data_IF_011558878666
#
_entry.id   IF_011558878666
#
_cell.length_a   1.000
_cell.length_b   1.000
_cell.length_c   1.000
_cell.angle_alpha   90.00
_cell.angle_beta   90.00
_cell.angle_gamma   90.00
#
_symmetry.space_group_name_H-M   'P 1'
#
loop_
_entity.id
_entity.type
_entity.pdbx_description
1 polymer ?
#
# COMPACT_ATOMS: atom_id res chain seq x y z
N UNK A 1 11.69 27.64 -1.98
CA UNK A 1 12.14 28.06 -0.51
C UNK A 1 11.83 27.29 0.72
N UNK A 2 12.39 27.07 1.24
CA UNK A 2 11.98 26.00 2.87
C UNK A 2 11.08 26.84 3.90
N UNK A 3 9.87 26.71 4.43
CA UNK A 3 9.18 27.36 5.57
C UNK A 3 10.33 27.03 6.85
N UNK A 4 10.84 26.14 7.15
CA UNK A 4 11.74 26.10 8.31
C UNK A 4 13.11 24.93 7.55
N UNK A 5 14.14 25.58 9.01
CA UNK A 5 15.11 24.40 8.65
C UNK A 5 15.03 23.11 9.97
N UNK A 6 13.98 23.08 10.56
CA UNK A 6 13.54 21.96 11.32
C UNK A 6 12.30 21.00 10.59
N UNK A 7 12.51 20.06 10.51
CA UNK A 7 11.20 19.06 9.95
C UNK A 7 10.79 19.21 10.57
N UNK A 8 9.44 19.15 9.77
CA UNK A 8 7.87 18.87 10.07
C UNK A 8 7.69 17.80 10.67
N UNK A 9 8.24 16.49 10.26
CA UNK A 9 8.11 15.33 10.71
C UNK A 9 9.08 14.47 10.13
N UNK A 10 9.18 13.55 10.94
CA UNK A 10 10.55 12.46 11.06
C UNK A 10 10.06 10.37 10.93
N UNK A 11 9.87 10.33 9.44
CA UNK A 11 9.16 8.62 9.74
C UNK A 11 10.48 7.80 9.94
N UNK A 12 10.42 6.55 9.99
CA UNK A 12 11.31 5.72 9.79
C UNK A 12 12.81 5.48 9.00
N UNK A 13 12.62 6.13 7.99
CA UNK A 13 13.84 6.07 7.30
C UNK A 13 14.17 7.25 6.63
N UNK A 14 12.96 8.18 6.67
CA UNK A 14 13.39 10.09 6.03
C UNK A 14 12.85 11.35 7.18
N UNK A 15 13.49 11.96 6.83
CA UNK A 15 12.86 13.51 7.42
C UNK A 15 12.71 14.32 6.31
N UNK A 16 11.25 14.57 6.74
CA UNK A 16 10.24 15.25 6.02
C UNK A 16 10.32 16.86 6.57
N UNK A 17 10.54 17.38 5.18
CA UNK A 17 10.33 19.56 5.49
C UNK A 17 9.23 19.92 4.48
N UNK A 18 8.80 21.09 4.77
CA UNK A 18 7.45 21.88 4.22
C UNK A 18 8.90 22.91 3.52
N UNK A 19 7.98 22.94 2.15
CA UNK A 19 8.88 23.94 1.51
C UNK A 19 8.19 24.69 0.55
N UNK A 20 8.53 25.54 -0.65
CA UNK A 20 7.10 26.25 -1.36
C UNK A 20 8.15 26.52 -2.89
N UNK A 21 7.41 25.94 -3.77
CA UNK A 21 8.26 25.32 -4.97
C UNK A 21 7.29 26.67 -6.34
N UNK A 22 7.79 27.18 -7.10
CA UNK A 22 7.66 27.88 -7.92
C UNK A 22 7.35 26.90 -9.10
N UNK A 23 6.03 27.27 -9.86
CA UNK A 23 5.42 26.59 -10.75
C UNK A 23 6.22 26.82 -12.43
N UNK A 24 7.14 28.08 -11.93
CA UNK A 24 7.68 28.30 -13.92
C UNK A 24 8.81 27.37 -13.71
N UNK A 25 9.87 26.64 -12.74
CA UNK A 25 10.52 25.77 -12.43
C UNK A 25 10.41 24.29 -13.41
N UNK A 26 8.97 24.12 -13.15
CA UNK A 26 8.22 22.93 -13.30
C UNK A 26 8.11 23.14 -15.09
N UNK A 27 7.93 24.05 -15.59
CA UNK A 27 8.33 24.57 -16.87
C UNK A 27 9.14 24.37 -17.73
N UNK A 28 10.42 24.67 -17.35
CA UNK A 28 11.43 24.39 -17.64
C UNK A 28 11.55 23.40 -18.92
N UNK A 29 12.27 23.57 -19.71
CA UNK A 29 11.79 22.35 -21.09
C UNK A 29 13.40 21.87 -20.64
N UNK A 30 14.56 22.32 -20.03
CA UNK A 30 16.36 21.70 -19.84
C UNK A 30 15.68 20.68 -18.54
N UNK A 31 15.03 21.35 -17.65
CA UNK A 31 15.04 20.25 -16.73
C UNK A 31 13.82 18.93 -16.59
N UNK A 32 12.96 19.13 -17.59
CA UNK A 32 12.26 18.28 -18.13
C UNK A 32 13.02 17.23 -18.79
N UNK A 33 13.63 17.66 -19.36
CA UNK A 33 14.90 16.75 -20.48
C UNK A 33 15.68 15.88 -19.46
N UNK A 34 16.58 16.63 -18.13
CA UNK A 34 17.31 15.87 -17.83
C UNK A 34 16.27 15.15 -16.67
N UNK A 35 14.93 15.13 -16.37
CA UNK A 35 14.53 14.41 -15.54
C UNK A 35 14.59 12.89 -16.54
N UNK A 36 14.34 13.37 -17.64
CA UNK A 36 14.05 11.86 -18.57
C UNK A 36 14.90 10.95 -18.87
N UNK A 37 15.85 12.19 -18.87
CA UNK A 37 17.36 10.89 -18.51
C UNK A 37 17.78 10.70 -17.18
N UNK A 38 17.31 11.76 -16.29
CA UNK A 38 17.61 10.61 -14.89
C UNK A 38 16.68 9.47 -14.82
N UNK A 39 15.63 9.45 -15.47
CA UNK A 39 14.48 8.53 -15.42
C UNK A 39 14.72 6.97 -15.45
N UNK A 40 15.50 7.34 -17.06
CA UNK A 40 16.12 6.38 -17.75
C UNK A 40 17.92 5.68 -17.34
N UNK A 41 18.60 6.71 -16.83
CA UNK A 41 19.54 6.27 -16.10
C UNK A 41 19.14 5.27 -14.44
N UNK A 42 18.20 5.83 -14.11
CA UNK A 42 17.84 5.35 -13.02
C UNK A 42 17.47 4.13 -12.75
N UNK A 43 16.64 3.71 -14.10
CA UNK A 43 16.40 2.32 -14.79
C UNK A 43 17.57 1.65 -15.30
N UNK A 44 18.50 1.91 -16.14
CA UNK A 44 19.54 1.31 -16.17
C UNK A 44 20.24 1.17 -15.31
N UNK A 45 20.46 1.77 -13.85
CA UNK A 45 21.55 2.12 -12.91
C UNK A 45 20.71 0.67 -12.17
N UNK A 46 19.27 0.29 -12.11
CA UNK A 46 18.49 -0.12 -11.56
C UNK A 46 19.17 -2.03 -12.15
N UNK A 47 19.58 -2.04 -13.27
CA UNK A 47 19.55 -2.64 -14.44
C UNK A 47 21.11 -3.60 -13.83
N UNK A 48 22.18 -2.07 -13.68
CA UNK A 48 23.32 -2.53 -13.24
C UNK A 48 23.93 -2.93 -11.88
N UNK A 49 22.84 -2.76 -10.79
CA UNK A 49 23.05 -2.89 -9.34
C UNK A 49 22.46 -4.47 -8.96
N UNK A 50 23.34 -5.12 -9.44
CA UNK A 50 23.47 -6.47 -9.01
C UNK A 50 25.06 -6.24 -8.07
N UNK A 51 24.82 -5.16 -6.91
CA UNK A 51 25.87 -4.53 -6.59
C UNK A 51 26.35 -5.65 -5.65
N UNK A 52 27.12 -6.54 -6.35
CA UNK A 52 27.91 -7.78 -5.76
C UNK A 52 29.11 -7.83 -5.99
N UNK A 53 29.63 -7.21 -7.81
CA UNK A 53 30.86 -7.66 -8.26
C UNK A 53 32.07 -7.21 -7.72
N UNK A 54 31.92 -6.20 -6.86
CA UNK A 54 32.95 -5.94 -6.40
C UNK A 54 33.72 -6.65 -5.41
N UNK A 55 32.75 -6.77 -4.43
CA UNK A 55 32.84 -7.63 -2.92
C UNK A 55 32.95 -9.62 -3.75
N UNK A 56 32.19 -9.76 -4.43
CA UNK A 56 32.56 -10.97 -4.82
C UNK A 56 33.50 -11.53 -5.51
N UNK A 57 34.60 -10.37 -5.75
CA UNK A 57 36.30 -10.49 -6.37
C UNK A 57 36.96 -10.93 -5.38
N UNK A 58 36.52 -10.70 -4.11
CA UNK A 58 37.09 -11.47 -2.47
C UNK A 58 36.64 -12.87 -2.35
N UNK A 59 35.43 -12.90 -2.68
CA UNK A 59 34.59 -14.60 -2.85
C UNK A 59 34.79 -15.44 -3.63
N UNK A 60 35.01 -14.86 -4.74
CA UNK A 60 35.03 -16.01 -6.26
C UNK A 60 36.37 -16.83 -6.00
N UNK A 61 37.18 -17.11 -5.00
CA UNK A 61 38.26 -18.45 -4.95
C UNK A 61 37.74 -19.29 -4.37
N UNK A 62 36.35 -19.57 -4.34
CA UNK A 62 35.60 -21.21 -3.63
C UNK A 62 34.73 -22.09 -3.90
N UNK A 63 34.64 -22.17 -4.99
CA UNK A 63 33.95 -23.37 -5.65
C UNK A 63 32.55 -23.57 -5.81
N UNK A 64 31.55 -23.63 -7.22
CA UNK A 64 30.70 -24.36 -7.86
C UNK A 64 29.33 -23.95 -7.37
N UNK A 65 28.81 -22.73 -8.45
CA UNK A 65 28.32 -23.24 -9.47
C UNK A 65 27.01 -23.82 -9.60
N UNK A 66 25.45 -23.57 -9.71
CA UNK A 66 24.74 -24.29 -10.22
C UNK A 66 23.51 -23.05 -9.79
N UNK A 67 22.68 -23.05 -11.01
CA UNK A 67 20.78 -22.51 -10.81
C UNK A 67 21.45 -20.91 -11.16
N UNK A 68 21.10 -20.81 -12.39
CA UNK A 68 19.99 -19.61 -13.06
C UNK A 68 19.63 -20.11 -14.61
N UNK A 69 17.97 -20.54 -13.81
CA UNK A 69 17.66 -20.91 -14.91
C UNK A 69 15.75 -21.02 -14.45
N UNK A 70 15.61 -19.66 -15.23
CA UNK A 70 13.67 -19.52 -14.41
C UNK A 70 13.51 -18.53 -14.01
N UNK A 71 13.20 -17.06 -14.88
CA UNK A 71 12.49 -16.13 -14.82
C UNK A 71 11.83 -15.42 -16.39
N UNK A 72 11.42 -15.47 -17.09
CA UNK A 72 11.15 -15.54 -18.36
C UNK A 72 9.76 -14.53 -17.76
N UNK A 73 9.10 -14.29 -17.00
CA UNK A 73 8.09 -13.28 -16.89
C UNK A 73 8.40 -12.13 -16.78
N UNK A 74 9.46 -11.08 -16.20
CA UNK A 74 9.84 -10.23 -16.04
C UNK A 74 9.89 -9.59 -17.33
N UNK A 75 10.25 -10.29 -18.66
CA UNK A 75 10.12 -9.62 -20.14
C UNK A 75 8.91 -8.62 -20.46
N UNK A 76 7.33 -9.50 -20.31
CA UNK A 76 6.61 -9.02 -20.45
C UNK A 76 6.13 -7.92 -19.72
N UNK A 77 6.42 -7.82 -18.54
CA UNK A 77 6.27 -6.49 -17.71
C UNK A 77 7.06 -5.07 -17.98
N UNK A 78 7.90 -5.18 -18.72
CA UNK A 78 8.61 -4.34 -19.40
C UNK A 78 7.69 -3.84 -21.11
N UNK A 79 7.55 -4.59 -21.74
CA UNK A 79 6.50 -4.11 -23.27
C UNK A 79 5.28 -3.31 -22.93
N UNK A 80 4.09 -4.54 -21.74
CA UNK A 80 3.21 -3.26 -21.15
C UNK A 80 3.73 -1.97 -20.81
N UNK A 81 4.62 -1.95 -20.33
CA UNK A 81 5.25 0.08 -19.92
C UNK A 81 5.57 0.61 -21.31
N UNK A 82 6.78 0.07 -22.41
CA UNK A 82 6.66 0.56 -23.08
C UNK A 82 5.29 1.28 -24.11
N UNK A 83 4.42 0.15 -23.93
CA UNK A 83 3.48 0.37 -25.00
C UNK A 83 2.18 1.59 -23.70
N UNK A 84 2.26 1.67 -22.77
CA UNK A 84 1.73 2.48 -22.07
C UNK A 84 2.56 3.69 -22.36
N UNK A 85 4.15 3.99 -22.13
CA UNK A 85 4.48 5.22 -22.27
C UNK A 85 4.16 5.86 -23.74
N UNK A 86 4.98 5.08 -24.92
CA UNK A 86 4.84 5.51 -26.13
C UNK A 86 2.85 5.34 -26.23
N UNK A 87 1.83 4.87 -26.10
CA UNK A 87 0.53 5.10 -26.25
C UNK A 87 0.19 6.81 -25.35
N UNK A 88 0.96 6.65 -24.71
CA UNK A 88 0.62 8.05 -23.37
C UNK A 88 0.95 8.89 -24.04
N UNK A 89 1.67 8.99 -25.28
CA UNK A 89 2.63 10.28 -26.24
C UNK A 89 1.58 11.01 -26.79
N UNK A 90 0.23 10.75 -26.67
CA UNK A 90 -1.06 11.54 -27.37
C UNK A 90 -2.16 11.92 -25.86
N UNK A 91 -1.68 11.23 -24.74
CA UNK A 91 -2.53 11.46 -23.62
C UNK A 91 -1.10 12.23 -22.34
N UNK A 92 -1.31 13.45 -22.50
CA UNK A 92 -0.26 14.33 -21.86
C UNK A 92 -1.02 13.78 -20.38
N UNK A 93 -0.12 13.02 -19.10
CA UNK A 93 -0.40 13.76 -18.00
C UNK A 93 0.06 15.07 -17.22
N UNK A 94 -1.24 15.55 -17.60
CA UNK A 94 -1.40 16.88 -17.40
C UNK A 94 -1.26 17.13 -15.96
N UNK A 95 -0.39 17.56 -15.58
CA UNK A 95 -0.07 18.25 -14.05
C UNK A 95 -1.90 18.74 -13.86
N UNK A 96 -2.25 18.02 -12.57
CA UNK A 96 -3.47 18.60 -11.55
C UNK A 96 -3.54 20.23 -11.98
N UNK A 97 -4.82 20.65 -12.31
CA UNK A 97 -4.75 22.19 -12.81
C UNK A 97 -4.15 23.03 -11.19
N UNK A 98 -2.93 23.29 -11.23
CA UNK A 98 -2.20 24.20 -10.83
C UNK A 98 -2.77 25.41 -10.68
N UNK A 99 -3.87 25.47 -9.22
CA UNK A 99 -4.49 26.94 -9.47
C UNK A 99 -3.79 28.38 -10.26
N UNK A 100 -4.84 28.55 -10.86
CA UNK A 100 -4.13 29.35 -12.17
C UNK A 100 -4.06 30.98 -11.88
N UNK A 101 -3.72 31.29 -10.71
CA UNK A 101 -3.11 32.36 -9.82
C UNK A 101 -2.00 32.36 -9.04
N UNK A 102 -1.61 31.03 -8.29
CA UNK A 102 -0.32 31.27 -7.13
C UNK A 102 0.82 30.50 -8.26
N UNK A 103 1.94 31.50 -8.46
CA UNK A 103 2.93 31.30 -8.96
C UNK A 103 3.75 30.39 -8.19
N UNK A 104 3.59 29.87 -6.48
CA UNK A 104 4.12 29.18 -5.91
C UNK A 104 3.14 28.24 -5.09
N UNK A 105 3.32 27.55 -4.48
CA UNK A 105 2.66 26.30 -4.03
C UNK A 105 3.53 25.22 -2.87
N UNK A 106 2.83 24.76 -1.95
CA UNK A 106 3.01 23.68 -1.12
C UNK A 106 4.19 22.39 -0.93
N UNK A 107 5.14 22.35 -1.10
CA UNK A 107 5.37 20.86 -1.76
C UNK A 107 5.96 19.89 -0.28
N UNK A 108 5.94 18.76 0.20
CA UNK A 108 6.93 17.94 1.53
C UNK A 108 8.36 17.45 0.35
N UNK A 109 9.53 17.73 1.25
CA UNK A 109 10.62 17.36 1.26
C UNK A 109 11.26 16.47 1.79
N UNK A 110 10.99 14.92 1.40
CA UNK A 110 11.72 13.80 1.95
C UNK A 110 13.14 13.53 1.64
N UNK A 111 13.58 13.77 3.21
CA UNK A 111 15.09 13.17 3.13
C UNK A 111 15.69 11.94 3.85
N UNK A 112 16.47 11.28 3.18
CA UNK A 112 16.89 10.16 3.80
C UNK A 112 17.89 10.13 4.94
N UNK A 113 17.59 9.58 6.17
CA UNK A 113 18.10 9.58 7.60
C UNK A 113 19.82 9.70 7.25
N UNK A 114 20.65 10.77 7.15
CA UNK A 114 22.04 10.32 7.05
C UNK A 114 22.63 9.07 7.80
N UNK A 115 23.83 8.28 7.18
CA UNK A 115 24.27 6.91 7.47
C UNK A 115 23.32 5.94 7.55
N UNK A 116 22.15 5.73 7.02
CA UNK A 116 20.94 4.70 7.63
C UNK A 116 21.42 3.79 6.51
N UNK A 117 21.62 3.91 5.11
CA UNK A 117 21.98 2.73 4.10
C UNK A 117 22.89 1.85 4.42
N UNK A 118 24.29 2.59 5.03
CA UNK A 118 25.25 1.79 6.15
C UNK A 118 25.10 1.24 7.33
N UNK A 119 23.92 1.76 7.74
CA UNK A 119 23.70 0.71 8.94
C UNK A 119 22.27 -0.37 8.40
N UNK A 120 21.58 0.37 7.56
CA UNK A 120 20.81 -1.27 7.24
C UNK A 120 21.45 -2.05 6.41
N UNK A 121 22.54 -2.09 5.44
CA UNK A 121 23.40 -2.84 4.83
C UNK A 121 24.23 -3.74 6.07
N UNK A 122 24.75 -3.34 6.87
CA UNK A 122 25.13 -4.03 8.69
C UNK A 122 24.86 -4.85 9.31
N UNK A 123 23.30 -4.01 9.34
CA UNK A 123 22.07 -5.22 9.92
C UNK A 123 21.57 -6.14 9.18
N UNK A 124 21.52 -6.18 7.94
CA UNK A 124 21.27 -7.15 6.86
C UNK A 124 22.05 -8.46 6.69
N UNK A 125 23.77 -8.12 6.69
CA UNK A 125 24.67 -8.73 6.58
C UNK A 125 24.61 -9.25 7.52
N UNK A 126 24.69 -9.15 9.12
CA UNK A 126 24.33 -9.29 10.48
C UNK A 126 23.23 -10.54 10.19
N UNK A 127 22.38 -10.15 9.87
CA UNK A 127 20.97 -11.55 9.62
C UNK A 127 21.23 -12.18 9.05
N UNK A 128 21.84 -12.12 7.37
CA UNK A 128 22.28 -13.39 6.69
C UNK A 128 23.11 -14.59 7.38
N UNK A 129 24.32 -14.12 8.40
CA UNK A 129 25.06 -14.64 8.94
C UNK A 129 24.27 -15.72 9.85
N UNK A 130 23.71 -14.57 10.58
CA UNK A 130 22.76 -15.47 11.75
C UNK A 130 21.57 -15.80 11.41
N UNK A 131 21.12 -16.05 10.49
CA UNK A 131 20.04 -16.93 9.63
C UNK A 131 20.53 -18.57 9.31
N UNK A 132 21.72 -18.36 8.71
CA UNK A 132 22.58 -19.55 8.18
C UNK A 132 22.84 -20.42 9.83
N UNK A 133 23.13 -19.59 10.80
CA UNK A 133 23.57 -20.43 11.93
C UNK A 133 22.24 -21.26 12.57
N UNK A 134 21.20 -20.19 12.61
CA UNK A 134 19.92 -20.72 13.12
C UNK A 134 19.47 -21.84 12.39
N UNK A 135 19.58 -21.99 10.94
CA UNK A 135 19.09 -22.92 10.31
C UNK A 135 19.58 -24.71 10.65
N UNK A 136 20.95 -24.15 11.77
CA UNK A 136 21.62 -25.73 12.33
C UNK A 136 20.80 -26.18 13.12
N UNK A 137 20.07 -25.87 14.13
CA UNK A 137 19.17 -26.15 15.01
C UNK A 137 17.87 -27.22 14.34
N UNK A 138 17.68 -27.80 15.11
CA UNK A 138 16.59 -29.11 14.70
C UNK A 138 15.23 -28.99 14.43
N UNK A 139 15.05 -27.60 15.29
CA UNK A 139 13.45 -27.23 15.46
C UNK A 139 13.09 -25.88 14.77
N UNK A 140 13.76 -25.48 13.73
CA UNK A 140 13.82 -24.00 13.21
C UNK A 140 13.06 -24.05 11.91
N UNK A 141 14.06 -24.99 11.47
CA UNK A 141 13.61 -25.46 9.48
C UNK A 141 12.58 -25.22 9.05
N UNK A 142 11.01 -25.46 9.79
CA UNK A 142 10.24 -25.35 8.97
C UNK A 142 9.70 -23.45 9.26
N UNK A 143 10.63 -22.90 10.10
CA UNK A 143 10.62 -21.22 9.87
C UNK A 143 11.15 -20.61 8.77
N UNK A 144 11.70 -21.39 7.73
CA UNK A 144 12.99 -20.99 6.71
C UNK A 144 13.36 -19.76 6.83
N UNK A 145 13.95 -19.20 7.88
CA UNK A 145 14.62 -18.23 8.85
C UNK A 145 15.45 -17.44 7.46
N UNK A 146 16.00 -18.21 6.63
CA UNK A 146 16.80 -17.56 5.67
C UNK A 146 15.95 -17.10 4.32
N UNK A 147 14.81 -17.91 4.06
CA UNK A 147 13.96 -17.19 3.13
C UNK A 147 13.22 -15.55 4.38
N UNK A 148 13.12 -15.99 5.39
CA UNK A 148 11.99 -14.20 5.84
C UNK A 148 13.31 -13.62 5.65
N UNK A 149 14.81 -13.52 6.15
CA UNK A 149 15.47 -12.68 5.99
C UNK A 149 15.80 -12.00 4.41
N UNK A 150 16.03 -12.85 3.29
CA UNK A 150 16.20 -12.57 2.04
C UNK A 150 14.44 -11.66 1.60
N UNK A 151 13.41 -12.18 2.20
CA UNK A 151 12.30 -11.16 2.15
C UNK A 151 12.14 -9.95 2.07
N UNK A 152 13.04 -9.94 3.63
CA UNK A 152 12.87 -9.15 4.53
C UNK A 152 14.17 -7.74 4.31
N UNK A 153 15.22 -8.59 3.56
CA UNK A 153 16.41 -7.31 2.64
C UNK A 153 15.45 -6.68 1.75
N UNK A 154 14.27 -7.78 0.61
CA UNK A 154 13.94 -6.95 -0.33
C UNK A 154 13.36 -5.58 0.26
N UNK A 155 12.55 -5.98 1.20
CA UNK A 155 11.72 -4.71 1.50
C UNK A 155 12.69 -3.63 2.17
N UNK A 156 13.54 -3.88 2.87
CA UNK A 156 14.14 -3.17 3.63
C UNK A 156 15.29 -1.98 2.32
N UNK A 157 15.61 -2.74 1.08
CA UNK A 157 16.42 -2.04 0.18
C UNK A 157 15.22 -1.14 -0.68
N UNK A 158 13.93 -1.65 -1.23
CA UNK A 158 12.70 -0.58 -1.48
C UNK A 158 12.60 0.59 -0.09
N UNK A 159 12.63 0.64 0.71
CA UNK A 159 12.83 1.46 2.23
C UNK A 159 13.47 2.53 1.98
N UNK A 160 14.93 1.83 1.84
CA UNK A 160 15.77 3.22 1.31
C UNK A 160 16.17 3.86 0.10
N UNK A 161 15.48 3.75 -0.67
CA UNK A 161 15.42 3.83 -1.80
C UNK A 161 14.57 4.65 -2.22
N UNK A 162 14.01 6.01 -1.98
CA UNK A 162 12.92 6.94 -2.02
C UNK A 162 12.19 6.96 -3.51
N UNK A 163 13.00 6.41 -4.63
CA UNK A 163 12.15 6.07 -6.11
C UNK A 163 11.45 5.16 -6.28
N UNK A 164 11.33 4.50 -5.05
CA UNK A 164 9.77 3.01 -5.12
C UNK A 164 8.89 4.02 -4.36
N UNK A 165 8.96 4.45 -3.51
CA UNK A 165 7.95 4.89 -3.01
C UNK A 165 7.29 6.27 -4.12
N UNK A 166 7.85 7.09 -4.90
CA UNK A 166 8.05 7.79 -5.92
C UNK A 166 6.91 7.06 -6.72
N UNK A 167 7.58 6.12 -7.39
CA UNK A 167 6.66 5.21 -8.24
C UNK A 167 5.70 4.78 -7.70
N UNK A 168 5.27 3.81 -6.47
CA UNK A 168 4.16 3.39 -6.24
C UNK A 168 3.26 4.47 -5.95
N UNK A 169 3.44 5.96 -5.54
CA UNK A 169 2.59 7.20 -5.73
C UNK A 169 2.66 7.37 -6.64
N UNK A 170 3.11 7.39 -7.72
CA UNK A 170 2.29 7.35 -8.95
C UNK A 170 1.39 6.76 -9.69
N UNK A 171 2.03 5.32 -9.22
CA UNK A 171 0.78 3.76 -9.13
C UNK A 171 -0.50 4.11 -9.21
N UNK A 172 -0.40 4.45 -7.39
CA UNK A 172 -1.59 4.78 -6.60
C UNK A 172 -2.31 5.49 -7.28
N UNK A 173 -2.26 6.78 -7.96
CA UNK A 173 -2.57 8.00 -8.39
C UNK A 173 -3.07 7.64 -9.45
N UNK A 174 -2.78 6.70 -10.48
CA UNK A 174 -3.21 6.05 -11.68
C UNK A 174 -4.21 5.14 -11.26
N UNK A 175 -4.53 4.21 -10.18
CA UNK A 175 -5.39 3.68 -9.67
C UNK A 175 -6.52 4.19 -9.44
N UNK A 176 -6.40 5.07 -8.68
CA UNK A 176 -7.41 6.08 -7.62
C UNK A 176 -7.92 7.02 -8.55
N UNK A 177 -7.64 7.43 -9.82
CA UNK A 177 -7.55 8.55 -11.03
C UNK A 177 -9.43 8.58 -10.86
N UNK A 178 -10.15 7.86 -10.61
CA UNK A 178 -11.67 8.21 -10.63
C UNK A 178 -12.38 7.55 -9.74
N UNK A 179 -11.73 7.81 -8.19
CA UNK A 179 -12.26 8.09 -7.11
C UNK A 179 -11.91 8.94 -6.23
N UNK A 180 -13.00 9.65 -6.32
CA UNK A 180 -13.28 11.19 -5.78
C UNK A 180 -12.66 11.32 -4.38
N UNK A 181 -12.81 10.27 -3.49
CA UNK A 181 -12.68 10.84 -2.42
C UNK A 181 -11.47 10.21 -1.61
N UNK A 182 -10.18 9.87 -2.50
CA UNK A 182 -9.13 8.77 -1.88
C UNK A 182 -8.21 9.92 -3.41
N UNK A 183 -7.10 10.35 -2.19
CA UNK A 183 -5.76 11.06 -2.47
C UNK A 183 -4.36 10.58 -2.32
N UNK A 184 -3.25 10.95 -3.00
CA UNK A 184 -2.58 10.44 -2.70
C UNK A 184 -1.30 12.06 -3.21
N UNK A 185 0.00 12.19 -2.68
CA UNK A 185 0.80 13.28 -2.69
C UNK A 185 1.28 13.08 -4.27
N UNK A 186 1.63 13.76 -4.71
CA UNK A 186 2.34 13.92 -6.01
C UNK A 186 3.38 14.23 -6.38
N UNK A 187 4.37 13.05 -6.83
CA UNK A 187 6.07 13.47 -6.86
C UNK A 187 6.46 14.15 -7.85
N UNK A 188 7.25 15.41 -7.89
CA UNK A 188 7.63 16.32 -8.68
C UNK A 188 9.08 16.05 -9.22
N UNK A 189 9.10 15.52 -10.54
CA UNK A 189 10.27 15.23 -11.47
C UNK A 189 10.92 16.67 -11.67
N UNK A 190 11.95 16.62 -12.07
CA UNK A 190 13.32 15.92 -11.79
C UNK A 190 13.83 15.35 -10.48
N UNK A 191 12.86 16.18 -9.63
CA UNK A 191 13.33 16.37 -7.84
C UNK A 191 13.30 15.05 -7.34
N UNK A 192 13.30 13.72 -7.95
CA UNK A 192 12.79 12.46 -6.92
C UNK A 192 14.47 11.57 -7.10
N UNK A 193 15.13 11.58 -6.47
CA UNK A 193 16.35 10.69 -6.58
C UNK A 193 16.49 9.27 -5.14
N UNK A 194 17.37 8.67 -5.44
CA UNK A 194 17.64 7.54 -4.21
C UNK A 194 17.31 8.48 -2.58
N UNK A 195 17.95 9.47 -2.15
CA UNK A 195 17.60 9.87 -1.00
C UNK A 195 17.02 11.17 -0.35
N UNK A 196 15.98 11.77 -1.41
CA UNK A 196 15.47 12.67 -1.87
C UNK A 196 14.35 12.87 -2.62
N UNK A 197 13.22 12.35 -2.20
CA UNK A 197 11.74 13.06 -2.72
C UNK A 197 10.99 13.96 -2.71
N UNK A 198 10.82 15.04 -3.38
CA UNK A 198 9.67 16.10 -3.52
C UNK A 198 8.41 15.51 -3.88
N UNK A 199 7.03 15.62 -2.90
CA UNK A 199 5.67 15.89 -3.51
C UNK A 199 4.91 17.36 -3.26
N UNK A 200 3.86 17.02 -3.42
CA UNK A 200 2.54 17.90 -3.24
C UNK A 200 2.86 17.34 -1.75
N UNK A 201 2.39 18.88 -0.98
CA UNK A 201 2.18 18.73 0.29
C UNK A 201 0.28 18.84 0.57
N UNK A 202 0.01 17.69 1.75
CA UNK A 202 -1.56 17.96 1.44
C UNK A 202 -1.53 18.32 3.16
N UNK A 203 -2.50 19.21 3.34
CA UNK A 203 -2.84 19.80 4.29
C UNK A 203 -4.20 19.23 4.82
N UNK A 204 -3.87 18.62 5.82
CA UNK A 204 -4.83 17.44 6.63
C UNK A 204 -4.37 16.81 7.78
N UNK A 205 -5.43 16.56 8.51
CA UNK A 205 -5.07 15.87 10.08
C UNK A 205 -5.14 14.31 9.71
N UNK A 206 -4.10 13.50 10.93
CA UNK A 206 -4.22 12.19 11.00
C UNK A 206 -5.50 11.99 10.92
N UNK A 207 -6.03 10.11 10.61
CA UNK A 207 -7.13 9.60 10.91
C UNK A 207 -7.22 9.37 12.60
N UNK A 208 -6.11 9.23 13.14
CA UNK A 208 -6.17 9.05 14.24
C UNK A 208 -6.87 9.93 15.50
N UNK A 209 -7.33 11.62 14.79
CA UNK A 209 -7.54 12.44 15.56
C UNK A 209 -9.12 12.57 15.38
N UNK A 210 -9.88 11.75 15.10
CA UNK A 210 -10.98 11.46 14.11
C UNK A 210 -11.77 10.20 14.90
N UNK A 211 -10.67 9.28 15.63
CA UNK A 211 -11.07 7.80 16.89
C UNK A 211 -11.72 8.19 17.66
N UNK A 212 -11.79 9.64 18.24
CA UNK A 212 -12.49 10.18 19.83
C UNK A 212 -13.94 10.23 19.58
N UNK A 213 -14.49 9.74 20.64
CA UNK A 213 -16.37 9.82 20.60
C UNK A 213 -16.27 10.80 20.37
N UNK A 214 -16.23 11.90 20.68
CA UNK A 214 -16.71 13.42 20.73
C UNK A 214 -16.56 14.10 18.90
N UNK A 215 -16.27 13.37 18.30
CA UNK A 215 -16.54 13.39 16.46
C UNK A 215 -18.04 12.93 16.14
N UNK A 216 -18.01 13.97 15.18
CA UNK A 216 -19.86 13.21 14.97
C UNK A 216 -19.48 11.96 14.18
N UNK A 217 -20.29 11.58 14.97
CA UNK A 217 -21.05 10.15 14.61
C UNK A 217 -20.63 9.67 13.21
N UNK A 218 -21.55 10.68 12.47
CA UNK A 218 -21.58 10.11 10.80
C UNK A 218 -20.91 10.34 9.88
N UNK A 219 -19.66 11.62 10.15
CA UNK A 219 -18.21 11.28 9.87
C UNK A 219 -17.45 10.76 9.80
N UNK A 220 -17.35 9.74 11.68
CA UNK A 220 -16.59 8.68 11.63
C UNK A 220 -16.80 7.45 10.48
N UNK A 221 -18.65 7.18 10.58
CA UNK A 221 -18.94 6.29 9.83
C UNK A 221 -18.54 6.83 8.06
N UNK A 222 -18.66 7.96 7.38
CA UNK A 222 -17.85 8.24 6.51
C UNK A 222 -17.09 7.75 6.36
N UNK A 223 -16.05 8.29 7.20
CA UNK A 223 -14.61 8.22 7.00
C UNK A 223 -14.40 6.50 7.11
N UNK A 224 -15.23 5.57 7.46
CA UNK A 224 -14.72 4.30 7.89
C UNK A 224 -15.43 3.91 6.63
N UNK A 225 -16.68 3.83 5.98
CA UNK A 225 -17.05 3.20 4.87
C UNK A 225 -15.49 4.05 3.78
N UNK A 226 -15.50 5.30 3.55
CA UNK A 226 -13.88 5.34 2.85
C UNK A 226 -13.12 4.75 2.56
N UNK A 227 -12.48 4.17 3.74
CA UNK A 227 -11.72 3.58 4.49
C UNK A 227 -11.36 2.14 3.79
N UNK A 228 -12.68 1.63 3.94
CA UNK A 228 -12.80 0.21 3.49
C UNK A 228 -13.25 0.14 2.27
N UNK A 229 -13.83 0.71 1.28
CA UNK A 229 -14.02 0.54 0.04
C UNK A 229 -12.60 1.09 -0.47
N UNK A 230 -12.12 2.15 -0.47
CA UNK A 230 -10.57 1.71 -0.50
C UNK A 230 -9.79 0.14 -0.36
N UNK A 231 -10.34 0.20 0.30
CA UNK A 231 -9.11 -1.29 1.24
C UNK A 231 -9.81 -2.16 -0.28
N UNK A 232 -10.80 -2.50 -0.02
CA UNK A 232 -10.99 -3.66 -1.20
C UNK A 232 -10.76 -3.29 -2.68
N UNK A 233 -10.91 -1.89 -2.82
CA UNK A 233 -10.43 -1.07 -4.35
C UNK A 233 -9.18 -2.21 -4.39
N UNK A 234 -8.20 -1.72 -3.45
CA UNK A 234 -6.64 -1.94 -3.55
C UNK A 234 -6.74 -3.24 -3.61
N UNK A 235 -7.07 -4.31 -3.00
CA UNK A 235 -6.97 -5.26 -2.85
C UNK A 235 -7.44 -6.76 -3.96
N UNK A 236 -8.79 -6.23 -4.48
CA UNK A 236 -9.37 -6.97 -5.25
C UNK A 236 -9.80 -6.64 -6.61
N UNK A 237 -9.61 -4.77 -6.92
CA UNK A 237 -9.88 -4.59 -8.11
C UNK A 237 -7.91 -4.32 -8.79
N UNK A 238 -7.46 -3.66 -8.16
CA UNK A 238 -6.45 -2.85 -8.75
C UNK A 238 -5.33 -4.35 -8.32
N UNK A 239 -5.45 -5.16 -7.32
CA UNK A 239 -4.24 -6.01 -6.85
C UNK A 239 -3.00 -5.10 -6.50
N UNK A 240 -2.81 -4.11 -6.07
CA UNK A 240 -1.77 -3.21 -5.78
C UNK A 240 -2.28 -2.19 -4.32
N UNK A 241 -1.24 -3.35 -3.38
CA UNK A 241 -2.32 -2.58 -2.01
C UNK A 241 -1.11 -1.94 -1.12
N UNK A 242 -1.42 -0.77 -0.51
CA UNK A 242 -0.54 -0.72 0.47
C UNK A 242 -0.66 -1.01 2.04
N UNK A 243 1.08 -1.73 1.55
CA UNK A 243 1.15 -2.92 2.81
C UNK A 243 1.33 -2.41 4.32
N UNK A 244 1.62 -0.90 4.26
CA UNK A 244 1.88 0.15 5.36
C UNK A 244 1.17 1.14 6.02
N UNK A 245 -0.58 0.55 5.88
CA UNK A 245 -1.53 1.66 5.78
C UNK A 245 -2.06 1.55 7.71
N UNK A 246 -0.66 2.19 8.16
CA UNK A 246 -1.25 2.45 9.85
C UNK A 246 -2.05 3.37 9.72
N UNK A 247 -2.06 4.32 11.10
CA UNK A 247 -3.45 5.30 10.97
C UNK A 247 -2.24 6.87 11.12
N UNK A 248 -1.22 6.51 11.18
CA UNK A 248 0.05 7.52 10.83
C UNK A 248 0.02 8.20 9.18
N UNK A 249 -0.30 7.03 8.49
CA UNK A 249 -0.35 7.70 7.20
C UNK A 249 -1.36 7.42 6.21
N UNK A 250 -2.83 7.34 7.23
CA UNK A 250 -3.59 8.16 6.57
C UNK A 250 -4.71 9.76 7.49
N UNK A 251 -4.44 10.39 6.24
CA UNK A 251 -5.08 11.74 6.94
C UNK A 251 -6.68 11.79 6.35
N UNK A 252 -6.83 13.31 7.19
CA UNK A 252 -8.61 13.24 6.49
C UNK A 252 -8.30 14.66 6.14
N UNK A 253 -8.93 15.03 5.31
CA UNK A 253 -8.77 16.43 4.77
C UNK A 253 -10.23 16.89 4.53
N UNK A 254 -10.83 18.54 4.88
CA UNK A 254 -12.46 19.01 4.51
C UNK A 254 -13.33 18.47 5.82
N UNK A 255 -12.70 17.56 6.83
CA UNK A 255 -13.64 16.93 8.01
C UNK A 255 -14.24 18.45 8.62
N UNK A 256 -13.58 19.69 8.71
CA UNK A 256 -13.87 20.80 9.87
C UNK A 256 -15.27 21.34 8.73
N UNK A 257 -15.42 21.18 7.62
CA UNK A 257 -16.51 21.57 6.88
C UNK A 257 -17.98 20.39 6.84
N UNK A 258 -17.34 19.39 7.04
CA UNK A 258 -18.42 18.54 7.70
C UNK A 258 -19.87 18.61 8.37
N UNK A 259 -20.84 19.01 7.57
CA UNK A 259 -22.01 19.52 8.44
C UNK A 259 -22.39 20.65 8.49
N UNK A 260 -21.99 21.29 7.95
CA UNK A 260 -22.43 23.38 8.18
C UNK A 260 -23.08 23.53 6.62
N UNK A 261 -23.33 22.41 5.92
CA UNK A 261 -24.26 22.95 4.95
C UNK A 261 -25.50 21.56 4.98
N UNK A 262 -26.31 22.24 5.43
CA UNK A 262 -27.67 21.47 4.92
C UNK A 262 -27.30 20.90 3.27
N UNK A 263 -27.53 19.82 2.94
CA UNK A 263 -27.68 19.23 1.87
C UNK A 263 -28.86 19.75 1.02
N UNK A 264 -28.22 20.02 -0.17
CA UNK A 264 -29.13 21.27 -1.60
C UNK A 264 -29.61 22.28 -0.89
N UNK A 265 -28.92 23.13 -0.15
CA UNK A 265 -29.18 24.44 0.12
C UNK A 265 -29.12 25.66 -1.01
N UNK A 266 -30.27 25.42 -2.14
CA UNK A 266 -30.30 26.58 -3.19
C UNK A 266 -30.29 28.17 -2.32
N UNK A 267 -29.46 28.80 -2.17
CA UNK A 267 -29.35 30.17 -1.65
C UNK A 267 -30.12 30.69 -2.69
N UNK A 268 -31.30 31.48 -2.55
CA UNK A 268 -31.69 32.52 -3.48
C UNK A 268 -31.59 34.15 -2.95
N UNK A 269 -30.72 35.03 -3.74
CA UNK A 269 -30.49 35.97 -3.28
C UNK A 269 -31.23 36.94 -4.13
N UNK A 270 -32.28 37.37 -3.43
CA UNK A 270 -32.85 38.85 -3.90
C UNK A 270 -32.46 40.28 -4.25
N UNK A 271 -31.59 40.52 -5.38
CA UNK A 271 -31.43 41.42 -5.81
C UNK A 271 -32.04 42.01 -7.19
N UNK A 272 -33.11 42.86 -6.76
CA UNK A 272 -33.74 43.78 -7.51
C UNK A 272 -34.48 43.00 -8.65
N UNK A 273 -35.65 42.15 -8.24
CA UNK A 273 -36.32 41.61 -9.78
C UNK A 273 -35.59 40.83 -10.25
N UNK A 274 -34.57 40.38 -10.22
CA UNK A 274 -33.62 39.09 -10.49
C UNK A 274 -33.35 38.07 -10.08
N UNK A 275 -34.27 36.98 -9.75
CA UNK A 275 -33.61 35.38 -9.21
C UNK A 275 -32.48 34.84 -10.04
N UNK A 276 -31.03 35.24 -8.90
CA UNK A 276 -30.09 34.63 -9.39
C UNK A 276 -30.07 33.10 -8.76
N UNK A 277 -29.70 32.19 -8.81
CA UNK A 277 -29.00 31.11 -8.38
C UNK A 277 -27.77 31.40 -8.36
N UNK A 278 -26.74 31.82 -6.70
CA UNK A 278 -25.48 31.73 -7.17
C UNK A 278 -25.23 30.07 -6.57
N UNK A 279 -25.24 28.83 -7.69
CA UNK A 279 -24.28 27.92 -7.26
C UNK A 279 -22.95 28.27 -6.26
N UNK A 280 -23.06 28.34 -5.40
CA UNK A 280 -21.22 28.37 -4.58
C UNK A 280 -21.20 26.86 -4.27
N UNK A 281 -19.73 26.92 -5.29
CA UNK A 281 -19.38 25.65 -5.27
C UNK A 281 -18.26 25.76 -4.28
N UNK A 282 -18.54 25.40 -2.70
CA UNK A 282 -17.76 25.44 -1.74
C UNK A 282 -17.73 24.42 -0.43
N UNK A 283 -18.17 23.18 -0.54
CA UNK A 283 -17.43 22.54 0.40
C UNK A 283 -15.98 21.44 -0.01
N UNK A 284 -14.92 21.79 0.72
CA UNK A 284 -13.82 20.91 0.07
C UNK A 284 -14.58 19.19 0.29
N UNK A 285 -14.54 18.62 -0.55
CA UNK A 285 -14.80 17.40 -0.20
C UNK A 285 -14.24 16.47 0.42
N UNK A 286 -14.55 15.54 1.46
CA UNK A 286 -14.28 14.95 2.50
C UNK A 286 -13.34 13.68 1.43
N UNK A 287 -11.84 13.78 1.87
CA UNK A 287 -10.80 12.83 1.04
C UNK A 287 -10.12 12.20 2.06
N UNK A 288 -9.73 11.12 2.05
CA UNK A 288 -8.59 10.45 2.46
C UNK A 288 -7.47 10.47 1.83
N UNK A 289 -6.07 10.99 2.55
CA UNK A 289 -4.91 11.13 2.11
C UNK A 289 -3.84 10.16 2.24
N UNK A 290 -3.78 9.40 1.86
CA UNK A 290 -2.02 8.42 1.80
C UNK A 290 -1.20 8.46 1.73
N UNK A 291 0.04 8.76 2.57
CA UNK A 291 1.26 8.93 2.51
C UNK A 291 1.78 7.71 2.92
N UNK A 292 3.26 8.03 2.62
CA UNK A 292 3.94 6.80 2.81
C UNK A 292 3.98 5.51 2.34
N UNK A 293 3.75 5.69 0.94
CA UNK A 293 3.64 4.30 -0.31
C UNK A 293 4.74 3.47 -0.42
N UNK A 294 5.71 3.45 0.31
CA UNK A 294 7.22 3.02 0.47
C UNK A 294 6.99 1.34 0.42
N UNK A 295 6.15 0.51 0.89
CA UNK A 295 5.62 -0.85 0.73
C UNK A 295 4.40 -1.17 0.72
N UNK A 296 4.95 -1.98 -0.74
CA UNK A 296 3.74 -2.16 -1.89
C UNK A 296 3.44 -3.59 -2.03
N UNK A 297 2.40 -4.41 -1.63
CA UNK A 297 2.02 -6.01 -2.10
C UNK A 297 1.30 -6.20 -3.13
N UNK A 298 1.60 -7.08 -3.98
CA UNK A 298 1.20 -7.40 -5.32
C UNK A 298 1.45 -9.14 -5.32
N UNK A 299 0.02 -9.55 -5.65
CA UNK A 299 -0.38 -11.27 -6.19
C UNK A 299 0.06 -11.61 -7.09
N UNK A 300 0.74 -12.57 -7.48
CA UNK A 300 0.93 -13.03 -8.90
C UNK A 300 -0.71 -13.44 -9.72
N UNK A 301 -0.91 -13.24 -10.78
CA UNK A 301 -2.09 -13.76 -11.26
C UNK A 301 -3.05 -14.91 -10.17
N UNK A 302 -1.98 -15.85 -10.58
CA UNK A 302 -2.82 -17.04 -9.63
C UNK A 302 -3.16 -17.09 -8.68
N UNK A 303 -2.29 -16.59 -7.83
CA UNK A 303 -2.26 -15.91 -6.06
C UNK A 303 -3.49 -15.35 -6.01
N UNK A 304 -3.86 -13.94 -6.67
CA UNK A 304 -4.96 -13.14 -6.93
C UNK A 304 -5.65 -14.47 -6.78
N UNK A 305 -6.11 -14.93 -7.54
CA UNK A 305 -6.86 -15.75 -7.84
C UNK A 305 -7.48 -17.16 -7.10
N UNK A 306 -6.76 -17.48 -6.28
CA UNK A 306 -6.61 -18.57 -5.23
C UNK A 306 -6.81 -17.37 -4.03
N UNK A 307 -6.35 -16.17 -3.92
CA UNK A 307 -6.57 -15.45 -2.63
C UNK A 307 -8.03 -15.17 -2.61
N UNK A 308 -8.87 -14.64 -4.02
CA UNK A 308 -10.12 -14.63 -4.11
C UNK A 308 -10.71 -16.18 -3.81
N UNK A 309 -10.62 -16.91 -4.33
CA UNK A 309 -11.28 -18.37 -3.97
C UNK A 309 -11.25 -18.35 -2.46
N UNK A 310 -10.03 -18.23 -1.68
CA UNK A 310 -10.09 -18.55 0.05
C UNK A 310 -11.12 -17.48 0.31
N UNK A 311 -11.05 -15.82 0.16
CA UNK A 311 -12.26 -15.34 0.64
C UNK A 311 -13.41 -15.68 0.48
N UNK A 312 -13.76 -16.24 -1.01
CA UNK A 312 -15.13 -16.91 -1.17
C UNK A 312 -15.53 -18.26 -0.40
N UNK A 313 -14.51 -18.77 -0.31
CA UNK A 313 -14.96 -20.22 0.79
C UNK A 313 -15.16 -19.45 2.01
N UNK A 314 -14.81 -18.32 2.51
CA UNK A 314 -14.81 -17.82 3.86
C UNK A 314 -16.08 -17.49 4.12
N UNK A 315 -16.59 -16.39 2.81
CA UNK A 315 -17.83 -15.96 2.78
C UNK A 315 -19.05 -17.24 2.73
N UNK A 316 -18.92 -18.39 1.94
CA UNK A 316 -19.42 -19.14 1.48
C UNK A 316 -19.67 -20.59 3.19
N UNK A 317 -18.98 -20.25 4.01
CA UNK A 317 -18.69 -20.87 4.98
C UNK A 317 -17.87 -22.16 4.70
N UNK A 318 -17.16 -22.56 4.11
CA UNK A 318 -16.69 -23.50 3.50
C UNK A 318 -14.84 -23.63 3.92
N UNK A 319 -14.93 -24.37 5.38
CA UNK A 319 -13.67 -24.10 6.16
C UNK A 319 -12.79 -25.54 5.34
N UNK A 320 -13.14 -26.76 5.09
CA UNK A 320 -12.26 -27.37 4.48
C UNK A 320 -11.92 -27.07 3.08
N UNK A 321 -12.83 -26.24 2.21
CA UNK A 321 -12.00 -25.63 0.72
C UNK A 321 -11.09 -24.66 1.48
N UNK A 322 -11.46 -23.92 2.11
CA UNK A 322 -10.69 -22.97 2.69
C UNK A 322 -9.16 -23.48 3.28
N UNK A 323 -9.34 -24.53 3.55
CA UNK A 323 -7.82 -25.48 3.70
C UNK A 323 -7.36 -26.21 2.39
N UNK A 324 -8.59 -26.72 1.78
CA UNK A 324 -7.79 -27.55 0.69
C UNK A 324 -7.00 -25.91 -0.48
N UNK A 325 -7.49 -24.92 -0.37
CA UNK A 325 -7.20 -24.34 -1.26
C UNK A 325 -5.50 -23.97 -0.81
N UNK A 326 -5.28 -23.19 0.26
CA UNK A 326 -4.35 -22.63 0.85
C UNK A 326 -3.22 -24.30 1.50
N UNK A 327 -3.78 -25.06 1.39
CA UNK A 327 -2.19 -26.46 1.13
C UNK A 327 -1.82 -26.62 -0.56
N UNK A 328 -2.84 -26.41 -1.56
CA UNK A 328 -2.70 -26.62 -2.91
C UNK A 328 -1.18 -25.79 -3.39
N UNK A 329 -1.91 -24.27 -2.61
CA UNK A 329 -0.71 -23.21 -2.71
C UNK A 329 0.34 -22.97 -2.27
N UNK A 330 0.80 -23.92 -0.82
CA UNK A 330 2.02 -23.53 -0.31
C UNK A 330 2.96 -24.51 -0.75
N UNK A 331 3.81 -23.92 -1.40
CA UNK A 331 4.86 -24.47 -2.32
C UNK A 331 5.55 -25.55 -1.53
N UNK A 332 6.00 -25.32 -0.72
CA UNK A 332 6.57 -26.24 0.48
C UNK A 332 5.78 -26.49 1.70
N UNK A 333 4.82 -27.12 1.84
CA UNK A 333 3.84 -27.28 2.85
C UNK A 333 4.23 -28.76 3.40
N UNK A 334 4.76 -28.50 4.75
CA UNK A 334 5.32 -29.42 5.73
C UNK A 334 4.09 -29.95 6.90
N UNK A 335 2.92 -29.75 6.47
CA UNK A 335 1.89 -30.23 6.94
C UNK A 335 1.32 -32.21 7.03
N UNK A 336 1.81 -32.48 8.37
CA UNK A 336 1.64 -34.08 8.29
C UNK A 336 0.61 -34.54 8.59
N UNK A 337 -0.48 -33.80 9.20
CA UNK A 337 -2.34 -34.54 9.06
C UNK A 337 -2.79 -33.52 8.21
N UNK A 338 -3.22 -33.44 7.17
CA UNK A 338 -3.76 -32.65 6.33
C UNK A 338 -5.07 -32.92 6.45
N UNK A 339 -5.95 -34.21 6.97
CA UNK A 339 -7.20 -34.23 7.21
C UNK A 339 -7.76 -33.56 8.48
N UNK A 340 -6.60 -33.89 9.60
CA UNK A 340 -7.10 -32.83 10.74
C UNK A 340 -6.93 -31.72 10.62
N UNK A 341 -5.79 -31.31 9.89
CA UNK A 341 -6.08 -29.38 9.58
C UNK A 341 -7.09 -29.01 8.31
N UNK A 342 -7.34 -29.73 7.75
CA UNK A 342 -8.88 -29.53 7.04
C UNK A 342 -9.78 -29.55 7.82
N UNK A 343 -10.16 -30.63 8.78
CA UNK A 343 -11.55 -30.33 9.86
C UNK A 343 -10.98 -29.71 10.91
N UNK A 344 -9.89 -29.17 11.44
CA UNK A 344 -9.78 -28.08 12.54
C UNK A 344 -9.72 -26.17 11.74
N UNK A 345 -9.79 -26.65 10.05
CA UNK A 345 -10.20 -25.22 9.91
C UNK A 345 -11.68 -24.92 9.18
N UNK A 346 -12.56 -26.51 9.22
CA UNK A 346 -14.57 -26.55 8.89
C UNK A 346 -14.76 -26.31 10.25
N UNK A 347 -14.01 -26.17 11.00
CA UNK A 347 -14.34 -25.84 12.46
C UNK A 347 -14.55 -24.67 12.88
N UNK A 348 -13.18 -24.27 12.99
CA UNK A 348 -12.88 -22.72 12.98
C UNK A 348 -14.22 -21.73 11.72
N UNK A 349 -13.95 -21.68 10.81
CA UNK A 349 -15.27 -21.14 9.57
C UNK A 349 -16.40 -21.55 9.98
N UNK A 350 -16.77 -22.74 10.61
CA UNK A 350 -18.44 -22.86 10.83
C UNK A 350 -18.54 -21.95 12.66
N UNK A 351 -17.48 -21.77 13.52
CA UNK A 351 -18.10 -21.33 14.27
C UNK A 351 -18.00 -19.83 14.16
N UNK A 352 -17.04 -19.23 13.41
CA UNK A 352 -16.75 -17.96 12.85
C UNK A 352 -18.34 -17.20 11.96
N UNK A 353 -18.79 -18.07 11.26
CA UNK A 353 -20.61 -18.15 10.86
C UNK A 353 -21.64 -18.20 12.09
N UNK A 354 -21.24 -18.54 13.07
CA UNK A 354 -21.96 -19.27 14.04
C UNK A 354 -22.47 -18.26 14.89
N UNK A 355 -21.17 -17.39 15.18
CA UNK A 355 -21.07 -16.14 16.10
C UNK A 355 -21.95 -14.69 15.29
N UNK A 356 -21.76 -14.67 13.45
CA UNK A 356 -22.10 -14.01 12.77
C UNK A 356 -23.89 -13.81 13.47
N UNK A 357 -24.23 -14.96 13.11
CA UNK A 357 -25.85 -15.71 13.52
C UNK A 357 -26.45 -15.19 14.46
N UNK A 358 -25.48 -15.08 15.47
CA UNK A 358 -25.94 -14.73 17.16
C UNK A 358 -25.91 -13.40 17.33
N UNK A 359 -25.87 -12.75 16.27
CA UNK A 359 -26.24 -10.99 16.33
C UNK A 359 -24.68 -10.44 16.85
N UNK A 360 -23.42 -11.12 17.16
CA UNK A 360 -22.20 -10.65 17.13
C UNK A 360 -21.62 -10.32 15.78
N UNK A 361 -21.06 -9.34 15.43
CA UNK A 361 -20.64 -8.65 14.58
C UNK A 361 -19.36 -9.91 13.53
N UNK A 362 -19.24 -9.83 12.70
CA UNK A 362 -18.35 -10.78 11.94
C UNK A 362 -16.77 -9.65 12.03
N UNK A 363 -16.04 -10.34 12.83
CA UNK A 363 -14.15 -9.59 12.82
C UNK A 363 -13.70 -10.41 12.02
N UNK A 364 -13.25 -9.93 10.74
CA UNK A 364 -12.50 -10.18 10.03
C UNK A 364 -10.53 -11.10 10.34
N UNK A 365 -10.34 -10.11 11.21
CA UNK A 365 -8.99 -10.00 11.89
C UNK A 365 -8.75 -11.10 12.82
N UNK A 366 -9.52 -11.50 13.65
CA UNK A 366 -9.93 -12.60 14.45
C UNK A 366 -9.93 -13.68 13.95
N UNK A 367 -10.44 -14.23 12.98
CA UNK A 367 -10.65 -15.04 11.78
C UNK A 367 -9.23 -15.58 11.59
N UNK A 368 -8.72 -13.80 10.67
CA UNK A 368 -7.38 -14.76 10.61
C UNK A 368 -6.57 -14.33 11.27
N UNK A 369 -6.45 -13.72 12.52
CA UNK A 369 -5.03 -14.61 13.39
C UNK A 369 -5.37 -15.85 14.20
N UNK A 370 -7.26 -16.31 14.24
CA UNK A 370 -6.82 -17.81 13.92
C UNK A 370 -6.55 -18.88 13.33
N UNK A 371 -6.58 -18.43 11.61
CA UNK A 371 -6.38 -19.32 10.66
C UNK A 371 -4.80 -19.38 10.94
N UNK A 372 -4.55 -17.98 10.95
CA UNK A 372 -2.62 -18.11 11.11
C UNK A 372 -2.46 -18.80 11.91
N UNK A 373 -2.72 -18.99 13.41
CA UNK A 373 -2.53 -20.25 14.44
C UNK A 373 -2.72 -21.75 13.84
N UNK A 374 -3.87 -21.63 12.87
CA UNK A 374 -3.58 -23.33 12.68
C UNK A 374 -2.38 -23.08 11.73
N UNK A 375 -2.14 -22.40 11.05
CA UNK A 375 -1.33 -22.22 9.77
C UNK A 375 -0.18 -22.49 10.41
N UNK A 376 0.18 -22.07 11.66
CA UNK A 376 1.49 -22.45 12.49
C UNK A 376 1.30 -23.76 13.27
N UNK A 377 0.58 -24.29 13.66
CA UNK A 377 0.23 -25.54 14.81
C UNK A 377 0.25 -26.57 13.33
N UNK A 378 -0.18 -26.28 12.49
CA UNK A 378 -0.22 -27.55 11.35
C UNK A 378 1.38 -27.47 10.47
N UNK A 379 2.15 -26.29 10.59
CA UNK A 379 3.14 -26.01 9.90
C UNK A 379 3.03 -25.72 8.35
N UNK A 380 1.81 -25.07 8.02
CA UNK A 380 1.29 -24.95 6.54
C UNK A 380 2.31 -23.42 6.39
N UNK A 381 3.04 -23.61 5.45
CA UNK A 381 3.69 -22.11 5.10
C UNK A 381 2.64 -21.63 4.21
N UNK A 382 2.64 -19.85 4.72
CA UNK A 382 2.06 -19.39 3.85
C UNK A 382 3.37 -18.41 3.00
N UNK A 383 2.78 -17.57 1.69
CA UNK A 383 3.54 -16.96 0.81
C UNK A 383 3.73 -15.67 1.50
N UNK A 384 4.71 -14.75 1.32
CA UNK A 384 5.08 -13.47 2.06
C UNK A 384 4.24 -12.06 1.24
N UNK A 385 3.38 -12.29 0.49
CA UNK A 385 2.54 -11.22 -0.38
C UNK A 385 1.30 -11.31 0.60
N UNK A 386 0.95 -12.73 0.59
CA UNK A 386 -0.49 -12.88 1.18
C UNK A 386 -0.84 -12.95 2.12
N UNK A 387 0.23 -12.90 3.10
CA UNK A 387 0.49 -12.61 4.73
C UNK A 387 0.45 -10.66 4.57
N UNK A 388 1.19 -10.27 3.80
CA UNK A 388 1.13 -8.59 3.81
C UNK A 388 0.03 -8.36 3.44
N UNK A 389 -0.61 -8.77 2.52
CA UNK A 389 -2.12 -8.23 2.05
C UNK A 389 -3.39 -8.38 3.10
N UNK A 390 -2.86 -9.74 3.75
CA UNK A 390 -3.71 -10.10 4.95
C UNK A 390 -3.59 -9.24 6.41
N UNK A 391 -2.26 -8.82 6.76
CA UNK A 391 -1.96 -7.86 7.19
C UNK A 391 -2.66 -6.53 7.38
N UNK A 392 -2.20 -5.71 5.88
CA UNK A 392 -3.25 -4.66 5.55
C UNK A 392 -4.95 -4.62 5.79
N UNK A 393 -5.29 -5.84 5.56
CA UNK A 393 -6.81 -6.28 5.36
C UNK A 393 -7.20 -5.88 7.45
N UNK A 394 -6.71 -6.64 8.23
CA UNK A 394 -6.62 -6.48 9.71
C UNK A 394 -6.20 -5.46 10.45
N UNK A 395 -5.14 -4.39 9.46
CA UNK A 395 -4.91 -3.10 10.06
C UNK A 395 -6.03 -2.07 10.17
N UNK A 396 -6.54 -2.50 8.51
CA UNK A 396 -7.59 -0.95 8.09
C UNK A 396 -9.18 -1.48 8.95
N UNK A 397 -9.15 -3.28 8.43
CA UNK A 397 -10.46 -3.15 9.07
C UNK A 397 -10.34 -2.78 11.48
N UNK A 398 -9.74 -3.12 11.65
CA UNK A 398 -9.04 -2.84 12.80
C UNK A 398 -9.62 -1.00 13.21
N UNK A 399 -8.92 -0.53 12.07
CA UNK A 399 -9.33 0.89 12.46
C UNK A 399 -10.47 1.33 11.84
N UNK A 400 -11.07 0.77 10.65
CA UNK A 400 -12.68 1.02 10.55
C UNK A 400 -13.77 0.93 11.30
N UNK A 401 -13.51 -0.47 12.11
CA UNK A 401 -14.13 -0.59 13.77
C UNK A 401 -14.37 0.12 14.55
N UNK A 402 -12.55 1.01 14.55
CA UNK A 402 -12.43 2.50 15.86
C UNK A 402 -13.47 3.59 15.34
N UNK A 403 -13.39 3.38 14.16
CA UNK A 403 -14.12 4.44 13.76
C UNK A 403 -15.86 4.02 13.60
N UNK A 404 -16.28 2.99 12.93
CA UNK A 404 -17.70 2.57 12.94
C UNK A 404 -17.82 0.92 13.90
N UNK A 405 -18.12 0.66 14.51
CA UNK A 405 -18.12 -0.72 15.46
C UNK A 405 -18.88 -1.47 14.42
N UNK A 406 -20.04 -0.96 13.60
CA UNK A 406 -20.86 -1.90 12.42
C UNK A 406 -20.45 -2.07 11.51
N UNK A 407 -19.03 -1.63 11.48
CA UNK A 407 -18.55 -2.18 9.84
C UNK A 407 -18.51 -3.86 9.50
N UNK A 408 -18.29 -3.97 8.41
CA UNK A 408 -18.44 -6.00 8.02
C UNK A 408 -18.12 -5.66 6.87
N UNK A 409 -16.37 -6.10 6.70
CA UNK A 409 -15.83 -5.73 5.64
C UNK A 409 -15.91 -6.77 4.93
N UNK A 410 -16.41 -8.28 5.52
CA UNK A 410 -16.61 -9.39 4.12
C UNK A 410 -18.12 -9.00 3.44
N UNK A 411 -19.23 -8.64 4.48
CA UNK A 411 -20.60 -8.08 3.58
C UNK A 411 -20.20 -6.94 2.35
N UNK A 412 -19.19 -6.25 2.36
CA UNK A 412 -18.94 -5.32 1.76
C UNK A 412 -17.71 -5.87 0.32
N UNK A 413 -17.07 -6.99 0.74
CA UNK A 413 -15.93 -7.62 -0.22
C UNK A 413 -17.33 -8.48 -1.04
N UNK A 414 -18.19 -9.28 -0.45
CA UNK A 414 -18.93 -10.10 -1.11
C UNK A 414 -19.81 -9.48 -2.53
N UNK A 415 -19.92 -8.35 -2.87
CA UNK A 415 -19.83 -7.70 -4.64
C UNK A 415 -18.77 -7.95 -5.24
N UNK A 416 -18.01 -8.01 -4.82
CA UNK A 416 -16.57 -7.98 -5.60
C UNK A 416 -15.94 -9.40 -5.71
N UNK A 417 -16.07 -10.11 -5.02
CA UNK A 417 -15.81 -11.52 -4.54
C UNK A 417 -16.80 -12.45 -5.69
N UNK A 418 -18.27 -12.25 -5.58
CA UNK A 418 -18.86 -12.99 -6.49
C UNK A 418 -19.14 -12.15 -8.01
N UNK A 419 -18.95 -11.26 -8.27
CA UNK A 419 -19.49 -10.75 -9.46
C UNK A 419 -18.11 -9.70 -9.61
N UNK A 420 -16.91 -10.15 -9.95
CA UNK A 420 -15.84 -9.28 -10.13
C UNK A 420 -16.29 -8.23 -11.33
N UNK A 421 -15.61 -6.91 -11.09
CA UNK A 421 -15.84 -6.00 -12.45
C UNK A 421 -14.97 -6.44 -13.54
N UNK A 422 -15.35 -6.72 -14.52
CA UNK A 422 -14.79 -6.80 -15.73
C UNK A 422 -13.61 -6.29 -16.00
#
# INVERSE_FOLDING_TARGET
MFESREPIGSGCVAQVYKAYVDNSILRDPVLRERAKTSVFDAALEVWKTSGLKELLRWFWWRKHKDVLEGDHQSLHKYDFYESVVQNSSSGSLSPPLFCKENHIFPVAIKVLHPGLVQQVQMDLFLMKIGSRFLELFPGIRWLSVTEIVEEFEKLMIQQIDLRYEAKNLEHFHLNFQGTDYVRFPLPIHPFVTKNILVETFEESKPISQYLHIDTKMELRQKIAKMGMDMLLKMVFVDNFVHADLHPGNILVQGAEQFGDHPEDGAVIVDLLDTLIVELQPSSSPLHLVLLDAGIVAELQSGDLENFRAVFTAVVLGQGEKVAELILHHSRANQCKDVEKFKADMAELVTRARSSAVALEKFQVASLLSSVFRLLMIHQVKLESNFACVVFAIMVLEGLGRSLDPDLDVLKAAKPLLINPPN
#
